data_IF_124446821961
#
_entry.id   IF_124446821961
#
_cell.length_a   1.000
_cell.length_b   1.000
_cell.length_c   1.000
_cell.angle_alpha   90.00
_cell.angle_beta   90.00
_cell.angle_gamma   90.00
#
_symmetry.space_group_name_H-M   'P 1'
#
loop_
_entity.id
_entity.type
_entity.pdbx_description
1 polymer ?
#
# COMPACT_ATOMS: atom_id res chain seq x y z
N UNK A 1 4.92 14.68 30.68
CA UNK A 1 4.61 13.76 29.80
C UNK A 1 4.94 15.08 28.32
N UNK A 2 6.08 14.28 27.79
CA UNK A 2 6.31 15.03 26.16
C UNK A 2 5.15 14.79 25.15
N UNK A 3 4.50 15.92 24.76
CA UNK A 3 3.38 15.99 23.99
C UNK A 3 3.71 15.25 22.87
N UNK A 4 3.44 13.53 22.07
CA UNK A 4 3.74 13.48 21.11
C UNK A 4 2.96 14.22 20.24
N UNK A 5 4.58 14.21 18.71
CA UNK A 5 4.59 15.40 18.06
C UNK A 5 3.03 15.12 17.01
N UNK A 6 2.31 16.21 16.44
CA UNK A 6 1.48 15.94 15.36
C UNK A 6 1.98 14.95 13.97
N UNK A 7 3.22 15.63 13.63
CA UNK A 7 3.89 14.71 12.48
C UNK A 7 3.43 12.99 12.78
N UNK A 8 3.89 12.11 14.02
CA UNK A 8 3.74 11.11 13.94
C UNK A 8 2.33 10.68 13.99
N UNK A 9 1.25 11.38 14.51
CA UNK A 9 -0.19 10.99 14.75
C UNK A 9 -0.97 11.51 12.95
N UNK A 10 0.02 12.54 12.26
CA UNK A 10 -0.28 12.48 10.72
C UNK A 10 -0.17 11.49 9.98
N UNK A 11 1.40 10.77 10.15
CA UNK A 11 1.71 9.52 9.78
C UNK A 11 1.09 8.67 9.80
N UNK A 12 0.82 8.41 11.26
CA UNK A 12 -0.22 7.14 11.59
C UNK A 12 -1.62 7.15 10.81
N UNK A 13 -2.40 8.27 10.72
CA UNK A 13 -3.93 8.77 10.06
C UNK A 13 -3.56 8.62 9.00
N UNK A 14 -2.34 8.66 7.99
CA UNK A 14 -1.32 8.44 6.35
C UNK A 14 -2.14 6.88 6.18
N UNK A 15 -1.24 5.91 7.13
CA UNK A 15 -1.04 4.53 6.90
C UNK A 15 -2.37 4.48 7.23
N UNK A 16 -3.09 4.49 7.82
CA UNK A 16 -5.04 4.18 8.25
C UNK A 16 -5.51 4.52 7.01
N UNK A 17 -5.59 5.62 6.09
CA UNK A 17 -5.99 6.43 5.06
C UNK A 17 -5.73 4.93 3.65
N UNK A 18 -4.14 4.61 3.51
CA UNK A 18 -3.79 3.83 2.60
C UNK A 18 -4.13 2.29 3.05
N UNK A 19 -3.82 1.62 4.17
CA UNK A 19 -4.52 0.81 4.70
C UNK A 19 -6.31 0.49 4.16
N UNK A 20 -6.78 1.80 4.40
CA UNK A 20 -8.31 1.37 3.61
C UNK A 20 -8.05 1.71 2.43
N UNK A 21 -7.87 2.04 1.67
CA UNK A 21 -7.54 2.33 0.09
C UNK A 21 -7.12 0.60 -0.26
N UNK A 22 -6.36 -0.05 0.28
CA UNK A 22 -5.65 -1.23 -0.67
C UNK A 22 -6.97 -2.22 0.17
N UNK A 23 -8.09 -1.77 0.85
CA UNK A 23 -9.20 -2.83 1.31
C UNK A 23 -10.15 -2.57 0.37
N UNK A 24 -10.42 -1.23 -0.28
CA UNK A 24 -11.15 -0.87 -1.22
C UNK A 24 -10.61 -1.55 -2.79
N UNK A 25 -9.34 -1.54 -3.22
CA UNK A 25 -8.75 -2.39 -3.98
C UNK A 25 -9.11 -4.20 -3.96
N UNK A 26 -9.06 -4.67 -2.79
CA UNK A 26 -9.60 -5.97 -2.92
C UNK A 26 -10.54 -6.09 -3.17
N UNK A 27 -11.83 -5.35 -2.45
CA UNK A 27 -13.32 -5.67 -2.59
C UNK A 27 -13.29 -5.14 -4.11
N UNK A 28 -12.66 -4.33 -5.09
CA UNK A 28 -12.81 -4.14 -6.34
C UNK A 28 -12.37 -5.90 -6.85
N UNK A 29 -11.66 -6.27 -7.03
CA UNK A 29 -10.73 -7.68 -7.39
C UNK A 29 -11.62 -8.86 -6.99
N UNK A 30 -12.42 -8.96 -6.00
CA UNK A 30 -13.47 -9.49 -5.13
C UNK A 30 -15.16 -9.47 -5.71
N UNK A 31 -15.35 -8.56 -5.80
CA UNK A 31 -16.12 -7.81 -7.26
C UNK A 31 -15.92 -8.55 -8.81
N UNK A 32 -14.77 -8.46 -9.10
CA UNK A 32 -14.56 -8.48 -10.80
C UNK A 32 -14.47 -10.14 -10.68
N UNK A 33 -14.16 -11.03 -9.65
CA UNK A 33 -13.83 -12.51 -9.74
C UNK A 33 -14.74 -13.11 -8.88
N UNK A 34 -15.75 -12.71 -8.75
CA UNK A 34 -17.45 -13.42 -8.04
C UNK A 34 -17.98 -13.02 -9.59
N UNK A 35 -18.08 -12.29 -10.61
CA UNK A 35 -19.00 -11.85 -11.74
C UNK A 35 -18.24 -12.64 -13.29
N UNK A 36 -18.36 -14.02 -13.42
CA UNK A 36 -17.63 -14.64 -14.50
C UNK A 36 -17.49 -13.59 -15.68
N UNK A 37 -18.72 -12.51 -16.09
CA UNK A 37 -19.03 -12.12 -17.32
C UNK A 37 -18.00 -10.99 -17.16
N UNK A 38 -17.50 -10.15 -16.35
CA UNK A 38 -16.57 -9.18 -15.77
C UNK A 38 -15.28 -9.98 -16.41
N UNK A 39 -15.28 -10.96 -15.86
CA UNK A 39 -13.45 -11.78 -16.15
C UNK A 39 -13.66 -12.21 -17.46
N UNK A 40 -14.65 -12.44 -18.11
CA UNK A 40 -14.88 -12.59 -19.63
C UNK A 40 -14.69 -11.57 -20.61
N UNK A 41 -15.20 -10.57 -20.08
CA UNK A 41 -14.90 -9.15 -20.53
C UNK A 41 -13.47 -8.56 -20.58
N UNK A 42 -12.47 -8.69 -19.50
CA UNK A 42 -11.37 -8.75 -19.43
C UNK A 42 -10.16 -9.53 -20.40
N UNK A 43 -10.76 -10.35 -20.58
CA UNK A 43 -10.11 -11.21 -21.22
C UNK A 43 -10.33 -11.17 -22.82
N UNK A 44 -11.74 -10.54 -23.51
CA UNK A 44 -11.88 -10.40 -24.66
C UNK A 44 -11.00 -8.66 -24.81
N UNK A 45 -11.12 -7.89 -24.07
CA UNK A 45 -10.37 -6.72 -24.42
C UNK A 45 -8.73 -6.68 -24.06
N UNK A 46 -8.09 -8.12 -24.09
CA UNK A 46 -7.01 -8.49 -24.40
C UNK A 46 -6.03 -8.26 -22.85
N UNK A 47 -6.41 -7.93 -21.66
CA UNK A 47 -5.84 -8.50 -20.48
C UNK A 47 -5.31 -9.37 -20.60
N UNK A 48 -3.74 -9.36 -20.34
CA UNK A 48 -2.96 -10.05 -20.15
C UNK A 48 -2.04 -10.45 -18.78
N UNK A 49 -2.51 -11.37 -18.19
CA UNK A 49 -2.02 -11.77 -16.89
C UNK A 49 -0.90 -12.61 -16.71
N UNK A 50 -0.51 -12.97 -18.13
CA UNK A 50 0.75 -13.84 -17.74
C UNK A 50 1.50 -13.45 -19.39
N UNK A 51 2.26 -13.99 -19.63
CA UNK A 51 3.01 -13.55 -21.44
C UNK A 51 2.41 -14.77 -22.30
N UNK A 52 1.52 -15.67 -21.62
CA UNK A 52 1.20 -16.82 -22.36
C UNK A 52 -0.33 -16.26 -22.97
N UNK A 53 -1.00 -15.61 -22.86
CA UNK A 53 -2.05 -14.37 -23.79
C UNK A 53 -3.25 -14.21 -22.97
N UNK A 54 -4.53 -13.62 -23.22
CA UNK A 54 -5.66 -13.96 -22.70
C UNK A 54 -6.35 -15.15 -21.96
N UNK A 55 -5.99 -15.72 -21.21
CA UNK A 55 -6.54 -16.97 -20.77
C UNK A 55 -7.23 -16.64 -19.50
N UNK A 56 -8.79 -16.86 -19.40
CA UNK A 56 -9.52 -16.32 -18.56
C UNK A 56 -8.87 -17.29 -16.95
N UNK A 57 -8.36 -18.06 -16.88
CA UNK A 57 -8.08 -19.12 -15.79
C UNK A 57 -6.98 -18.34 -15.40
N UNK A 58 -6.11 -17.79 -16.03
CA UNK A 58 -4.99 -16.70 -16.12
C UNK A 58 -5.22 -15.29 -15.36
N UNK A 59 -6.30 -14.77 -15.57
CA UNK A 59 -6.84 -13.67 -14.99
C UNK A 59 -8.02 -14.18 -13.41
N UNK A 60 -8.43 -15.49 -13.09
CA UNK A 60 -8.34 -15.75 -11.93
C UNK A 60 -7.48 -15.64 -11.05
N UNK A 61 -5.98 -16.68 -11.36
CA UNK A 61 -4.91 -16.79 -10.58
C UNK A 61 -4.41 -15.52 -10.62
N UNK A 62 -4.42 -14.26 -11.56
CA UNK A 62 -3.83 -12.86 -11.24
C UNK A 62 -4.25 -11.74 -9.95
N UNK A 63 -6.20 -12.23 -9.93
CA UNK A 63 -6.52 -11.73 -9.03
C UNK A 63 -6.41 -12.35 -7.41
N UNK A 64 -6.98 -13.41 -7.92
CA UNK A 64 -6.51 -14.22 -6.55
C UNK A 64 -5.10 -13.50 -5.79
N UNK A 65 -3.99 -14.13 -6.56
CA UNK A 65 -2.63 -13.29 -6.19
C UNK A 65 -2.29 -11.83 -5.92
N UNK A 66 -3.50 -11.20 -6.29
CA UNK A 66 -3.53 -9.58 -5.88
C UNK A 66 -3.92 -9.25 -4.66
N UNK A 67 -5.39 -10.07 -4.40
CA UNK A 67 -5.70 -9.92 -3.68
C UNK A 67 -4.84 -10.35 -2.28
N UNK A 68 -4.15 -11.43 -2.11
CA UNK A 68 -3.34 -11.73 -0.68
C UNK A 68 -2.40 -10.73 -0.62
N UNK A 69 -1.93 -10.53 -1.71
CA UNK A 69 -0.99 -9.56 -2.01
C UNK A 69 -1.13 -7.58 -1.08
N UNK A 70 -2.15 -7.41 -1.53
CA UNK A 70 -3.26 -6.45 -0.94
C UNK A 70 -3.49 -6.65 0.25
N UNK A 71 -4.28 -7.72 0.74
CA UNK A 71 -4.23 -7.98 2.03
C UNK A 71 -2.95 -7.98 3.38
N UNK A 72 -1.90 -8.73 2.69
CA UNK A 72 -0.80 -8.79 3.34
C UNK A 72 -0.34 -7.03 3.49
N UNK A 73 -0.34 -6.51 2.19
CA UNK A 73 0.47 -4.90 2.59
C UNK A 73 -0.59 -4.06 3.17
N UNK A 74 -2.00 -4.07 3.31
CA UNK A 74 -2.76 -3.66 4.36
C UNK A 74 -2.41 -3.99 5.99
N UNK A 75 -2.77 -5.25 6.26
CA UNK A 75 -2.77 -5.46 7.64
C UNK A 75 -0.74 -4.80 7.91
N UNK A 76 0.07 -5.09 7.14
CA UNK A 76 1.83 -4.39 7.49
C UNK A 76 1.71 -2.89 7.69
N UNK A 77 0.57 -2.50 6.62
CA UNK A 77 0.85 -0.61 7.08
C UNK A 77 -0.49 -0.27 7.83
N UNK A 78 -1.51 -1.13 8.44
CA UNK A 78 -2.44 -0.94 9.29
C UNK A 78 -1.32 -0.48 11.16
N UNK A 79 -0.59 -2.29 10.81
CA UNK A 79 0.52 -2.17 11.88
C UNK A 79 1.05 -1.33 12.07
N UNK A 80 1.86 -0.68 11.09
CA UNK A 80 2.66 0.73 11.20
C UNK A 80 1.77 1.54 11.90
N UNK A 81 0.46 1.91 11.29
CA UNK A 81 -0.13 2.88 11.73
C UNK A 81 -0.99 3.00 13.28
N UNK A 82 -1.11 1.67 13.55
CA UNK A 82 -1.54 1.60 14.84
C UNK A 82 0.01 1.15 16.14
N UNK A 83 0.87 0.79 15.57
CA UNK A 83 2.18 1.50 16.45
C UNK A 83 3.19 2.66 16.60
N UNK A 84 3.21 3.42 15.41
CA UNK A 84 2.53 4.68 15.87
C UNK A 84 2.13 5.61 16.20
N UNK A 85 0.83 5.20 16.20
CA UNK A 85 -0.05 5.70 17.16
C UNK A 85 -0.37 5.27 19.06
N UNK A 86 0.51 4.15 19.26
CA UNK A 86 0.19 3.61 20.43
C UNK A 86 1.58 4.31 21.09
N UNK A 87 2.82 4.78 20.34
CA UNK A 87 4.28 5.24 20.44
C UNK A 87 5.21 3.70 20.63
N UNK A 88 4.79 2.43 20.46
CA UNK A 88 5.38 1.57 20.70
C UNK A 88 6.32 0.78 19.75
N UNK A 89 7.66 0.41 20.08
CA UNK A 89 8.28 0.03 18.63
C UNK A 89 9.44 1.30 17.63
N UNK A 90 8.91 2.47 18.43
CA UNK A 90 9.75 3.31 17.67
C UNK A 90 10.75 3.03 16.21
N UNK A 91 11.52 2.29 17.22
CA UNK A 91 12.85 2.54 16.28
C UNK A 91 13.08 1.89 14.90
N UNK A 92 12.16 0.71 15.53
CA UNK A 92 12.45 -0.48 14.64
C UNK A 92 10.76 -0.19 13.56
N UNK A 93 10.06 0.47 13.87
CA UNK A 93 9.04 0.69 13.16
C UNK A 93 9.01 1.86 11.93
N UNK A 94 9.81 3.03 12.34
CA UNK A 94 11.08 4.06 11.61
C UNK A 94 11.15 3.43 10.66
N UNK A 95 12.22 2.42 11.00
CA UNK A 95 13.00 1.85 10.23
C UNK A 95 12.76 0.86 8.47
N UNK A 96 11.78 -0.09 9.24
CA UNK A 96 11.38 -1.14 8.69
C UNK A 96 10.18 -0.25 7.66
N UNK A 97 9.19 0.58 8.15
CA UNK A 97 8.81 1.55 7.55
C UNK A 97 9.78 1.66 6.40
N UNK A 98 10.47 2.80 6.57
CA UNK A 98 11.01 3.33 5.68
C UNK A 98 11.80 2.40 4.56
N UNK A 99 12.13 1.17 5.03
CA UNK A 99 12.51 0.38 3.86
C UNK A 99 11.62 -0.11 3.54
N UNK A 100 10.03 -0.64 3.66
CA UNK A 100 8.99 -1.10 3.33
C UNK A 100 8.72 -0.11 2.12
N UNK A 101 8.33 1.37 2.04
CA UNK A 101 7.92 2.35 1.16
C UNK A 101 9.21 2.69 0.54
N UNK A 102 10.24 2.75 0.57
CA UNK A 102 11.35 2.67 -0.68
C UNK A 102 11.12 1.82 -1.47
N UNK A 103 10.91 0.35 -0.73
CA UNK A 103 11.01 -0.13 -1.94
C UNK A 103 9.61 -0.43 -2.60
N UNK A 104 8.67 -0.51 -2.10
CA UNK A 104 7.09 0.07 -3.02
C UNK A 104 7.35 0.97 -3.83
N UNK A 105 7.87 2.19 -3.81
CA UNK A 105 7.51 3.63 -4.39
C UNK A 105 9.07 2.85 -5.69
N UNK A 106 10.09 2.83 -5.61
CA UNK A 106 11.12 1.94 -6.10
C UNK A 106 9.99 0.55 -7.62
N UNK A 107 9.87 -0.09 -6.64
CA UNK A 107 9.15 -1.00 -7.33
C UNK A 107 8.08 -0.30 -8.20
N UNK A 108 7.13 0.63 -8.05
CA UNK A 108 6.33 1.41 -8.70
C UNK A 108 7.03 1.91 -10.08
N UNK A 109 7.93 2.56 -9.66
CA UNK A 109 9.18 3.51 -10.57
C UNK A 109 9.73 2.50 -11.89
N UNK A 110 10.12 1.16 -11.45
CA UNK A 110 10.47 0.59 -12.34
C UNK A 110 9.68 -0.73 -12.53
N UNK A 111 8.40 -0.74 -12.30
CA UNK A 111 7.89 -1.61 -13.15
C UNK A 111 7.35 -0.71 -13.89
N UNK A 112 7.47 -1.52 -15.53
CA UNK A 112 7.18 -0.92 -16.65
C UNK A 112 5.20 -1.01 -15.71
N UNK A 113 4.91 0.31 -16.63
CA UNK A 113 3.53 0.58 -16.54
C UNK A 113 2.84 -0.55 -17.59
N UNK A 114 3.41 -1.52 -17.25
CA UNK A 114 2.67 -3.16 -18.22
C UNK A 114 1.31 -3.38 -17.04
N UNK A 115 0.70 -2.85 -16.61
CA UNK A 115 -0.89 -2.41 -15.87
C UNK A 115 -1.15 -1.55 -17.35
N UNK A 116 -1.34 -1.88 -18.50
CA UNK A 116 -2.75 -0.67 -19.12
C UNK A 116 -3.72 -1.24 -17.86
N UNK A 117 -3.98 -0.55 -17.13
CA UNK A 117 -4.71 -0.63 -16.36
C UNK A 117 -6.06 -1.39 -16.42
N UNK A 118 -6.24 -2.49 -15.60
CA UNK A 118 -7.47 -3.01 -16.07
C UNK A 118 -8.98 -2.12 -16.17
N UNK A 119 -9.50 -2.40 -16.94
CA UNK A 119 -10.56 -1.17 -17.23
C UNK A 119 -11.68 -1.08 -15.79
N UNK A 120 -11.26 -1.39 -14.74
CA UNK A 120 -11.95 -1.32 -13.41
C UNK A 120 -10.74 -0.05 -12.97
N UNK A 121 -9.27 -0.57 -12.98
CA UNK A 121 -8.55 0.78 -12.02
C UNK A 121 -8.72 2.01 -12.89
N UNK A 122 -9.19 3.03 -12.33
CA UNK A 122 -8.96 4.35 -12.94
C UNK A 122 -7.62 4.67 -12.96
N UNK A 123 -7.70 5.64 -13.98
CA UNK A 123 -5.47 6.01 -13.90
C UNK A 123 -5.44 6.81 -12.32
N UNK A 124 -6.77 7.56 -11.80
CA UNK A 124 -6.85 8.67 -10.84
C UNK A 124 -6.44 7.50 -9.16
N UNK A 125 -6.84 6.31 -9.42
CA UNK A 125 -6.27 5.43 -8.38
C UNK A 125 -5.25 5.17 -8.19
N UNK A 126 -4.17 4.83 -9.29
CA UNK A 126 -2.75 4.47 -9.52
C UNK A 126 -2.12 5.45 -9.27
N UNK A 127 -2.66 6.52 -9.44
CA UNK A 127 -2.03 8.53 -9.39
C UNK A 127 -2.07 8.15 -7.83
N UNK A 128 -3.18 8.40 -7.01
CA UNK A 128 -3.30 8.41 -5.35
C UNK A 128 -2.55 7.05 -4.97
N UNK A 129 -2.14 6.00 -5.40
CA UNK A 129 -1.77 5.19 -4.44
C UNK A 129 -0.59 5.24 -4.68
N UNK A 130 0.05 5.93 -5.67
CA UNK A 130 1.99 6.23 -5.48
C UNK A 130 2.11 7.17 -5.43
N UNK A 131 1.14 8.19 -5.08
CA UNK A 131 1.34 9.23 -4.47
C UNK A 131 1.00 9.58 -3.18
N UNK A 132 0.17 8.76 -2.32
CA UNK A 132 0.47 8.48 -1.15
C UNK A 132 1.02 7.28 -0.13
N UNK A 133 2.04 6.96 -0.97
CA UNK A 133 3.13 5.86 -1.09
C UNK A 133 4.21 6.71 -0.66
N UNK A 134 4.35 7.92 -1.86
CA UNK A 134 5.30 8.72 -1.79
C UNK A 134 5.44 9.56 -0.37
N UNK A 135 4.06 10.03 -0.18
CA UNK A 135 3.67 10.61 1.19
C UNK A 135 4.34 9.81 2.17
N UNK A 136 3.61 9.11 2.13
CA UNK A 136 4.58 7.87 3.57
C UNK A 136 5.28 7.47 4.13
N UNK A 137 6.80 7.52 2.69
CA UNK A 137 7.49 7.12 2.50
C UNK A 137 8.63 9.01 2.76
N UNK A 138 7.87 10.12 2.82
CA UNK A 138 8.28 10.69 3.25
C UNK A 138 7.95 10.95 4.65
N UNK A 139 7.44 10.71 5.40
CA UNK A 139 6.21 10.65 6.52
C UNK A 139 7.39 9.93 6.89
N UNK A 140 7.93 8.92 6.59
CA UNK A 140 9.14 7.70 7.47
C UNK A 140 10.56 8.25 7.85
N UNK A 141 10.55 9.12 6.68
CA UNK A 141 12.14 9.81 6.59
C UNK A 141 12.29 10.94 7.83
N UNK A 142 10.98 11.71 7.34
CA UNK A 142 10.60 12.62 9.28
C UNK A 142 11.18 12.37 9.99
N UNK A 143 10.57 10.86 10.43
CA UNK A 143 11.02 10.51 11.77
C UNK A 143 12.37 10.75 12.05
N UNK A 144 13.08 10.71 11.09
CA UNK A 144 14.64 10.91 11.54
C UNK A 144 15.26 11.88 12.01
N UNK A 145 14.55 13.00 11.35
CA UNK A 145 14.87 14.53 11.94
C UNK A 145 13.92 15.30 12.81
N UNK A 146 14.46 16.17 13.81
CA UNK A 146 13.69 16.98 14.05
C UNK A 146 13.07 16.67 15.72
N UNK A 147 11.88 17.37 15.63
CA UNK A 147 11.08 16.94 17.02
C UNK A 147 10.73 15.24 17.05
N UNK A 148 10.15 14.86 15.93
CA UNK A 148 9.98 13.02 15.72
C UNK A 148 11.41 12.24 16.03
N UNK A 149 12.11 12.72 15.55
CA UNK A 149 13.41 11.90 16.11
C UNK A 149 13.81 12.01 17.20
N UNK A 150 13.80 13.47 18.18
CA UNK A 150 13.62 13.38 19.77
C UNK A 150 12.87 12.73 20.27
N UNK A 151 11.54 12.44 19.73
CA UNK A 151 10.31 12.08 20.79
C UNK A 151 10.44 10.54 20.39
N UNK A 152 11.14 9.95 19.26
CA UNK A 152 11.13 8.43 19.26
C UNK A 152 12.80 8.21 20.15
N UNK A 153 13.53 8.89 20.08
CA UNK A 153 14.39 8.62 20.89
C UNK A 153 14.24 8.01 22.82
N UNK A 154 13.32 9.22 22.98
CA UNK A 154 12.58 9.62 24.24
C UNK A 154 12.09 7.95 24.66
N UNK A 155 11.25 7.51 23.99
CA UNK A 155 10.34 6.49 23.76
C UNK A 155 10.69 5.17 23.36
N UNK A 156 12.32 4.59 22.78
CA UNK A 156 12.59 3.89 22.34
C UNK A 156 12.55 2.76 23.03
N UNK A 157 12.33 2.96 24.42
CA UNK A 157 12.20 1.85 25.57
C UNK A 157 11.23 1.59 26.12
N UNK A 158 9.87 2.14 25.55
CA UNK A 158 8.75 2.10 25.93
C UNK A 158 7.63 0.38 25.30
#
# INVERSE_FOLDING_TARGET
>A
MTIKPWQIVALATLCFIQAAHLLTEILEDLMVSANPASVSALAEMGFRASDSGPDVASIYDYLANSQVIFTIMAVVIFMFGFLLYRGEYLPAVRLTGTIFFAVGVLGQLFSPATAAGTPFHSELADYMSTGLSALLLLGFLALFAGKPAQWVKEHANS
#
